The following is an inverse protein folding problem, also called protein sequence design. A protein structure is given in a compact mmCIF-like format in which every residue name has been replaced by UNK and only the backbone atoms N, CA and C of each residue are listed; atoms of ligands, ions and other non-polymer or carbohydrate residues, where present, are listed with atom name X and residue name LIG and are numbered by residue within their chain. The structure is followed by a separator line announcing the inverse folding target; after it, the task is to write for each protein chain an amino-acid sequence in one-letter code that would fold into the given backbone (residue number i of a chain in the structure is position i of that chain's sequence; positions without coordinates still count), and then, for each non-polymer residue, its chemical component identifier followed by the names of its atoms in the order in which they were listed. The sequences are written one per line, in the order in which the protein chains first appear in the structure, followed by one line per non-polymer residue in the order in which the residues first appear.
data_IF_407017285844
#
_entry.id   IF_407017285844
#
_cell.length_a   1.000
_cell.length_b   1.000
_cell.length_c   1.000
_cell.angle_alpha   90.00
_cell.angle_beta   90.00
_cell.angle_gamma   90.00
#
_symmetry.space_group_name_H-M   'P 1'
#
loop_
_entity.id
_entity.type
_entity.pdbx_description
1 polymer ?
#
# COMPACT_ATOMS: atom_id res chain seq x y z
N UNK A 1 5.88 9.96 5.50
CA UNK A 1 5.87 10.24 7.33
C UNK A 1 5.62 8.71 7.61
N UNK A 2 6.55 8.26 8.34
CA UNK A 2 6.35 6.99 8.56
C UNK A 2 6.09 6.85 10.66
N UNK A 3 5.17 5.65 10.61
CA UNK A 3 4.84 6.08 12.16
C UNK A 3 5.54 4.52 12.91
N UNK A 4 6.32 4.68 13.89
CA UNK A 4 6.82 3.72 14.43
C UNK A 4 5.91 3.35 16.06
N UNK A 5 5.38 2.22 15.85
CA UNK A 5 5.15 1.35 17.27
C UNK A 5 6.13 0.65 18.14
N UNK A 6 6.84 1.06 19.21
CA UNK A 6 7.89 0.62 19.91
C UNK A 6 7.16 -0.09 21.19
N UNK A 7 7.87 -1.26 20.99
CA UNK A 7 7.06 -2.00 22.56
C UNK A 7 8.36 -1.99 23.78
N UNK A 8 8.02 -2.03 24.45
CA UNK A 8 8.82 -1.32 25.66
C UNK A 8 8.81 -2.39 26.89
N UNK A 9 9.56 -2.93 27.80
CA UNK A 9 9.31 -3.79 29.38
C UNK A 9 9.53 -2.47 29.76
N UNK A 10 8.12 -2.54 31.00
CA UNK A 10 7.86 -1.60 31.89
C UNK A 10 8.91 -1.58 32.96
N UNK A 11 9.51 -2.82 33.21
CA UNK A 11 10.26 -2.67 34.13
C UNK A 11 11.96 -1.98 33.70
N UNK A 12 12.06 -2.59 32.47
CA UNK A 12 13.62 -2.14 32.45
C UNK A 12 13.91 -1.26 31.45
N UNK A 13 12.96 -0.55 30.46
CA UNK A 13 12.43 0.36 30.11
C UNK A 13 13.39 0.37 28.64
N UNK A 14 13.60 -1.39 28.67
CA UNK A 14 14.19 -1.98 27.12
C UNK A 14 13.29 -1.83 26.02
N UNK A 15 13.47 -1.26 24.91
CA UNK A 15 12.79 -1.50 23.59
C UNK A 15 12.78 -3.20 23.24
N UNK A 16 11.72 -3.65 23.47
CA UNK A 16 11.50 -5.42 22.49
C UNK A 16 11.34 -5.58 21.72
N UNK A 17 10.52 -4.63 20.69
CA UNK A 17 10.30 -4.58 19.78
C UNK A 17 10.08 -2.92 18.72
N UNK A 18 10.17 -2.94 17.85
CA UNK A 18 10.04 -1.71 17.18
C UNK A 18 9.39 -1.92 15.35
N UNK A 19 8.24 -1.72 15.35
CA UNK A 19 7.94 -1.49 14.31
C UNK A 19 7.50 -0.45 13.41
N UNK A 20 7.82 -0.78 11.58
CA UNK A 20 6.84 0.88 11.56
C UNK A 20 5.69 0.72 10.79
N UNK A 21 4.79 1.29 10.91
CA UNK A 21 3.36 1.59 10.92
C UNK A 21 3.21 1.95 9.23
N UNK A 22 2.50 1.22 8.38
CA UNK A 22 1.90 2.06 7.07
C UNK A 22 1.24 3.04 7.47
N UNK A 23 0.94 4.03 6.45
CA UNK A 23 -0.07 5.03 6.84
C UNK A 23 -1.33 5.00 6.23
N UNK A 24 -2.33 5.24 6.90
CA UNK A 24 -3.77 4.60 6.52
C UNK A 24 -4.06 3.65 7.89
N UNK A 25 -3.29 2.80 8.65
CA UNK A 25 -3.39 1.90 9.50
C UNK A 25 -4.38 2.33 10.54
N UNK A 26 -5.20 1.26 11.21
CA UNK A 26 -6.09 1.74 11.99
C UNK A 26 -5.41 1.14 13.35
N UNK A 27 -5.17 1.86 14.32
CA UNK A 27 -4.38 1.47 15.95
C UNK A 27 -5.72 1.20 16.59
N UNK A 28 -5.46 0.09 17.39
CA UNK A 28 -6.49 -0.66 18.22
C UNK A 28 -5.96 -0.58 19.81
N UNK A 29 -4.59 0.15 20.10
CA UNK A 29 -3.88 0.70 21.56
C UNK A 29 -3.73 1.93 21.47
N UNK A 30 -4.05 2.48 22.97
CA UNK A 30 -3.71 3.54 23.00
C UNK A 30 -1.94 3.90 23.35
N UNK A 31 -1.65 4.97 23.10
CA UNK A 31 0.37 5.03 23.67
C UNK A 31 -0.25 4.56 25.22
N UNK A 32 1.25 4.36 25.83
CA UNK A 32 1.77 3.70 26.92
C UNK A 32 1.06 2.86 27.37
N UNK A 33 -0.68 1.79 27.16
CA UNK A 33 -0.74 0.54 27.19
C UNK A 33 -0.25 -0.41 27.36
N UNK A 34 -0.60 -0.91 28.77
CA UNK A 34 -0.11 -2.33 28.70
C UNK A 34 -0.85 -3.53 28.00
N UNK A 35 0.15 -3.80 26.99
CA UNK A 35 -0.91 -5.36 26.12
C UNK A 35 0.28 -6.63 26.34
N UNK A 36 -0.51 -7.59 26.29
CA UNK A 36 -0.08 -9.01 26.14
C UNK A 36 0.14 -9.62 25.06
N UNK A 37 0.82 -10.53 24.72
CA UNK A 37 1.51 -11.66 23.60
C UNK A 37 0.16 -11.85 22.64
N UNK A 38 0.45 -11.68 21.77
CA UNK A 38 -1.15 -12.26 20.60
C UNK A 38 -2.49 -10.97 21.02
N UNK A 39 -1.79 -9.49 21.44
CA UNK A 39 -2.64 -8.95 21.20
C UNK A 39 -2.76 -8.20 20.21
N UNK A 40 -3.94 -7.33 19.43
CA UNK A 40 -3.96 -7.09 18.18
C UNK A 40 -3.53 -5.26 18.16
N UNK A 41 -2.80 -5.00 17.54
CA UNK A 41 -2.23 -3.27 18.03
C UNK A 41 -2.48 -2.53 16.60
N UNK A 42 -2.37 -3.30 15.34
CA UNK A 42 -2.84 -2.58 14.33
C UNK A 42 -3.13 -3.65 13.22
N UNK A 43 -3.72 -2.80 11.97
CA UNK A 43 -4.63 -3.38 10.77
C UNK A 43 -4.67 -2.25 9.84
N UNK A 44 -4.03 -3.15 8.64
CA UNK A 44 -3.78 -2.41 7.62
C UNK A 44 -4.37 -2.75 5.81
N UNK A 45 -4.97 -1.90 5.21
CA UNK A 45 -4.97 -2.94 3.69
C UNK A 45 -3.74 -3.02 3.43
N UNK A 46 -3.08 -3.85 3.16
CA UNK A 46 -1.92 -3.80 2.11
C UNK A 46 -2.06 -3.62 0.46
N UNK A 47 -3.35 -3.87 -0.25
CA UNK A 47 -3.88 -3.65 -1.62
C UNK A 47 -4.12 -1.98 -1.86
N UNK A 48 -4.45 -1.87 -1.12
CA UNK A 48 -4.55 -0.13 -1.53
C UNK A 48 -3.89 1.11 -0.77
N UNK A 49 -3.54 1.88 -1.47
CA UNK A 49 -3.36 3.04 -1.05
C UNK A 49 -4.29 3.48 -0.83
N UNK A 50 -4.38 4.58 0.80
CA UNK A 50 -5.39 5.26 0.88
C UNK A 50 -5.15 6.96 1.05
N UNK A 51 -6.21 7.59 0.96
CA UNK A 51 -6.05 9.03 1.33
C UNK A 51 -7.07 9.25 2.64
N UNK A 52 -6.78 10.00 3.46
CA UNK A 52 -7.19 10.22 5.13
C UNK A 52 -7.53 12.00 5.09
N UNK A 53 -8.70 11.63 5.26
CA UNK A 53 -9.13 12.91 6.02
C UNK A 53 -8.37 13.48 7.57
N UNK A 54 -7.50 14.41 7.13
CA UNK A 54 -6.66 15.41 8.75
C UNK A 54 -7.07 16.24 9.17
N UNK A 55 -8.80 16.50 8.97
CA UNK A 55 -9.90 17.19 9.61
C UNK A 55 -11.23 16.99 9.54
N UNK A 56 -11.73 17.50 10.46
CA UNK A 56 -13.44 17.48 10.33
C UNK A 56 -14.01 18.15 9.32
N UNK A 57 -15.28 18.05 8.74
CA UNK A 57 -15.80 18.96 8.10
C UNK A 57 -16.63 18.21 6.53
N UNK A 58 -16.78 18.96 5.94
CA UNK A 58 -18.14 18.84 4.92
C UNK A 58 -16.84 18.67 2.92
N UNK A 59 -16.94 17.51 2.64
CA UNK A 59 -16.90 17.14 1.46
C UNK A 59 -17.67 17.97 0.35
N UNK A 60 -16.71 18.82 -1.06
CA UNK A 60 -17.04 19.62 -2.14
C UNK A 60 -16.40 18.41 -3.40
N UNK A 61 -17.04 18.29 -4.33
CA UNK A 61 -16.40 17.89 -5.23
C UNK A 61 -16.09 18.94 -6.40
N UNK A 62 -14.81 18.70 -6.63
CA UNK A 62 -14.14 19.98 -7.70
C UNK A 62 -13.39 19.21 -8.77
N UNK A 63 -14.02 19.30 -10.09
CA UNK A 63 -14.21 18.96 -11.82
C UNK A 63 -14.14 17.44 -11.43
N UNK A 64 -15.25 16.81 -10.64
CA UNK A 64 -15.29 15.51 -10.40
C UNK A 64 -16.69 15.17 -11.06
N UNK A 65 -16.64 14.91 -12.92
CA UNK A 65 -17.86 14.78 -13.32
C UNK A 65 -18.17 13.40 -13.95
N UNK A 66 -19.28 13.22 -14.29
CA UNK A 66 -19.87 11.68 -14.56
C UNK A 66 -19.82 11.51 -16.03
N UNK A 67 -18.68 10.29 -16.67
CA UNK A 67 -18.34 10.30 -17.92
C UNK A 67 -17.15 11.09 -18.43
N UNK A 68 -17.07 11.91 -17.76
CA UNK A 68 -15.56 12.64 -18.02
C UNK A 68 -13.90 12.82 -17.05
N UNK A 69 -14.63 12.40 -15.88
CA UNK A 69 -13.53 12.60 -14.82
C UNK A 69 -13.56 11.23 -14.07
N UNK A 70 -14.83 10.42 -13.89
CA UNK A 70 -15.14 9.56 -12.90
C UNK A 70 -16.21 8.73 -13.56
N UNK A 71 -15.91 6.99 -13.72
CA UNK A 71 -16.85 6.13 -14.08
C UNK A 71 -17.54 5.54 -12.54
N UNK A 72 -18.59 4.67 -12.87
CA UNK A 72 -19.52 3.90 -11.89
C UNK A 72 -19.02 2.59 -12.50
N UNK A 73 -18.49 2.24 -11.44
CA UNK A 73 -17.71 0.51 -11.96
C UNK A 73 -18.45 -0.19 -10.95
N UNK A 74 -18.89 -1.66 -11.15
CA UNK A 74 -19.44 -2.32 -9.97
C UNK A 74 -18.42 -3.59 -10.05
N UNK A 75 -18.16 -3.15 -8.57
CA UNK A 75 -17.26 -4.55 -8.20
C UNK A 75 -18.20 -6.06 -8.67
N UNK A 76 -17.97 -6.47 -9.18
CA UNK A 76 -18.34 -7.91 -9.64
C UNK A 76 -18.36 -9.15 -8.40
N UNK A 77 -17.27 -8.62 -7.76
CA UNK A 77 -17.66 -9.89 -5.88
C UNK A 77 -18.57 -9.64 -5.30
N UNK A 78 -18.42 -7.42 -4.89
CA UNK A 78 -19.09 -7.50 -4.05
C UNK A 78 -20.85 -6.71 -3.98
N UNK A 79 -20.63 -6.29 -5.90
CA UNK A 79 -22.01 -6.00 -5.94
C UNK A 79 -21.95 -4.53 -5.82
N UNK A 80 -21.26 -4.10 -5.04
CA UNK A 80 -21.63 -2.20 -4.71
C UNK A 80 -20.78 -1.91 -5.94
N UNK A 81 -21.52 -0.44 -5.79
CA UNK A 81 -21.21 0.32 -7.08
C UNK A 81 -20.18 1.44 -6.40
N UNK A 82 -18.49 1.44 -7.24
CA UNK A 82 -18.10 1.94 -6.87
C UNK A 82 -17.65 2.97 -7.90
N UNK A 83 -16.91 4.46 -7.60
CA UNK A 83 -16.58 5.82 -8.35
C UNK A 83 -15.57 5.36 -8.49
N UNK A 84 -14.86 5.44 -9.74
CA UNK A 84 -13.07 5.51 -10.13
C UNK A 84 -13.12 6.76 -10.50
N UNK A 85 -11.84 7.05 -10.89
CA UNK A 85 -11.52 8.45 -11.57
C UNK A 85 -10.63 7.89 -12.59
N UNK A 86 -11.60 8.23 -13.79
CA UNK A 86 -10.16 8.11 -15.11
C UNK A 86 -9.75 9.26 -15.95
N UNK A 87 -8.92 8.76 -16.67
CA UNK A 87 -8.25 9.76 -17.24
C UNK A 87 -9.18 10.66 -18.22
N UNK A 88 -9.11 12.20 -17.83
CA UNK A 88 -10.32 12.84 -18.44
C UNK A 88 -8.96 13.44 -20.45
N UNK A 89 -9.39 13.49 -20.96
CA UNK A 89 -9.38 14.01 -22.50
C UNK A 89 -8.96 15.40 -22.36
N UNK A 90 -9.56 16.26 -21.28
CA UNK A 90 -9.48 17.74 -21.02
C UNK A 90 -8.30 17.72 -19.65
N UNK A 91 -6.67 17.91 -19.93
CA UNK A 91 -5.89 17.48 -18.76
C UNK A 91 -5.76 18.77 -18.20
N UNK A 92 -6.67 19.93 -18.08
CA UNK A 92 -6.75 20.95 -17.32
C UNK A 92 -7.69 20.66 -15.99
N UNK A 93 -8.69 19.87 -16.49
CA UNK A 93 -9.34 19.22 -15.19
C UNK A 93 -9.11 18.21 -13.88
N UNK A 94 -8.44 18.49 -13.16
CA UNK A 94 -7.66 17.38 -12.30
C UNK A 94 -8.64 17.65 -11.40
N UNK A 95 -9.77 16.48 -10.89
CA UNK A 95 -9.97 15.90 -10.09
C UNK A 95 -10.25 16.14 -9.00
N UNK A 96 -10.39 17.03 -8.05
CA UNK A 96 -9.92 17.33 -6.48
C UNK A 96 -11.57 16.98 -5.49
N UNK A 97 -11.30 16.54 -4.07
CA UNK A 97 -11.73 16.48 -2.87
C UNK A 97 -11.21 18.02 -2.64
N UNK A 98 -12.49 18.64 -1.87
CA UNK A 98 -12.40 19.70 -1.56
C UNK A 98 -12.77 19.77 0.37
N UNK A 99 -12.14 19.91 1.10
CA UNK A 99 -12.47 19.82 2.52
C UNK A 99 -13.27 21.12 3.09
N UNK A 100 -14.21 21.30 3.26
CA UNK A 100 -14.73 22.81 3.34
C UNK A 100 -15.08 22.68 5.02
N UNK A 101 -15.03 23.98 5.78
CA UNK A 101 -15.41 23.95 7.08
C UNK A 101 -16.81 24.28 7.10
N UNK A 102 -17.14 24.53 8.52
CA UNK A 102 -18.85 25.06 8.87
C UNK A 102 -19.34 26.28 8.03
N UNK A 103 -18.22 27.18 7.73
CA UNK A 103 -18.32 28.49 7.03
C UNK A 103 -18.29 28.45 5.69
N UNK A 104 -17.77 27.12 4.93
CA UNK A 104 -17.69 27.08 3.74
C UNK A 104 -16.22 27.20 3.01
N UNK A 105 -15.22 27.81 4.33
CA UNK A 105 -13.91 28.03 3.87
C UNK A 105 -13.21 26.45 3.49
N UNK A 106 -12.11 26.72 1.93
CA UNK A 106 -11.72 25.37 2.56
C UNK A 106 -10.31 24.99 2.75
N UNK A 107 -10.32 23.94 3.68
CA UNK A 107 -9.37 23.49 4.57
C UNK A 107 -8.32 22.77 4.37
N UNK A 108 -8.61 22.14 3.31
CA UNK A 108 -7.86 21.02 2.63
C UNK A 108 -8.65 20.78 0.88
N UNK A 109 -7.29 20.64 0.02
CA UNK A 109 -7.80 20.32 -0.92
C UNK A 109 -7.00 18.57 -1.43
N UNK A 110 -7.36 17.29 -1.82
CA UNK A 110 -7.28 16.54 -1.98
C UNK A 110 -7.06 16.15 -3.78
N UNK A 111 -5.83 16.44 -4.23
CA UNK A 111 -6.12 15.78 -6.00
C UNK A 111 -5.96 14.40 -5.88
N UNK A 112 -6.82 13.61 -6.71
CA UNK A 112 -6.97 12.76 -7.11
C UNK A 112 -6.14 11.63 -8.17
N UNK A 113 -5.13 10.53 -8.32
CA UNK A 113 -4.89 10.17 -9.10
C UNK A 113 -5.75 9.50 -10.01
N UNK A 114 -5.83 8.95 -11.16
CA UNK A 114 -6.41 8.36 -12.04
C UNK A 114 -6.27 6.81 -11.39
N UNK A 115 -7.76 5.79 -11.32
CA UNK A 115 -7.58 4.83 -10.93
C UNK A 115 -7.81 4.53 -9.50
N UNK A 116 -8.28 5.76 -9.09
CA UNK A 116 -8.46 6.25 -7.73
C UNK A 116 -10.22 5.70 -7.37
N UNK A 117 -10.32 5.14 -6.50
CA UNK A 117 -11.68 4.68 -5.75
C UNK A 117 -12.26 5.64 -4.81
N UNK A 118 -13.21 6.46 -5.16
CA UNK A 118 -14.01 7.51 -3.96
C UNK A 118 -14.83 6.78 -3.29
N UNK A 119 -14.46 6.69 -1.63
CA UNK A 119 -14.87 6.12 -0.75
C UNK A 119 -16.31 7.40 -0.28
N UNK A 120 -16.66 8.76 -0.44
CA UNK A 120 -17.22 9.58 0.34
C UNK A 120 -17.93 10.33 -1.25
N UNK A 121 -18.74 10.38 -1.06
CA UNK A 121 -20.04 11.64 -1.83
C UNK A 121 -19.67 13.12 -2.00
N UNK A 122 -19.87 13.38 -2.58
CA UNK A 122 -20.45 14.87 -2.45
C UNK A 122 -21.80 15.70 -1.75
N UNK A 123 -20.88 16.36 -0.83
CA UNK A 123 -22.08 17.19 0.59
C UNK A 123 -21.79 16.16 2.04
N UNK A 124 -21.01 14.90 1.60
CA UNK A 124 -20.88 14.36 2.78
C UNK A 124 -20.22 14.99 4.17
N UNK A 125 -20.17 14.84 5.45
CA UNK A 125 -19.70 15.00 6.63
C UNK A 125 -18.82 14.09 6.85
N UNK A 126 -17.40 14.96 7.38
CA UNK A 126 -16.17 14.36 7.37
C UNK A 126 -15.73 13.86 8.76
N UNK A 127 -15.52 12.88 9.54
CA UNK A 127 -14.90 13.36 10.55
C UNK A 127 -12.90 12.97 10.56
N UNK A 128 -12.64 13.55 11.40
CA UNK A 128 -10.86 13.34 11.08
C UNK A 128 -10.16 12.22 11.29
N UNK A 129 -9.41 11.45 10.45
CA UNK A 129 -9.21 10.11 10.20
C UNK A 129 -9.84 8.94 9.29
N UNK A 130 -11.46 9.89 8.31
CA UNK A 130 -11.96 9.25 7.69
C UNK A 130 -11.47 8.52 6.26
N UNK A 131 -11.56 7.19 6.07
CA UNK A 131 -10.86 7.29 4.88
C UNK A 131 -11.58 8.24 3.43
N UNK A 132 -11.38 8.84 2.76
CA UNK A 132 -12.05 9.57 1.79
C UNK A 132 -11.87 8.89 0.47
N UNK A 133 -10.47 8.50 -0.02
CA UNK A 133 -10.37 7.56 -1.30
C UNK A 133 -8.87 6.63 -1.03
N UNK A 134 -9.56 4.74 -2.04
CA UNK A 134 -8.84 4.22 -1.97
C UNK A 134 -8.04 4.05 -3.52
N UNK A 135 -6.61 3.92 -3.14
CA UNK A 135 -6.04 4.06 -4.72
C UNK A 135 -5.03 2.46 -4.65
N UNK A 136 -6.22 1.48 -5.79
CA UNK A 136 -5.68 0.35 -5.69
C UNK A 136 -4.01 0.37 -5.88
N UNK A 137 -3.41 -0.44 -5.31
CA UNK A 137 -2.05 -0.43 -5.77
C UNK A 137 -1.78 -1.44 -7.00
N UNK A 138 -1.96 -1.24 -7.89
CA UNK A 138 -1.42 -1.76 -8.94
C UNK A 138 -0.57 -2.88 -8.89
N UNK A 139 -0.45 -4.13 -8.04
CA UNK A 139 0.57 -5.13 -8.12
C UNK A 139 0.60 -4.72 -9.76
N UNK A 140 1.77 -4.48 -10.21
CA UNK A 140 2.14 -4.68 -11.34
C UNK A 140 1.92 -5.16 -12.35
N UNK A 141 0.80 -5.43 -12.77
CA UNK A 141 0.45 -5.65 -13.62
C UNK A 141 0.93 -7.18 -13.87
N UNK A 142 1.14 -8.37 -13.78
CA UNK A 142 1.61 -9.32 -14.44
C UNK A 142 1.80 -9.65 -15.76
N UNK A 143 2.79 -8.66 -16.00
CA UNK A 143 3.49 -8.05 -16.85
C UNK A 143 3.03 -9.41 -18.11
N UNK A 144 2.66 -8.79 -18.95
CA UNK A 144 1.79 -9.28 -20.26
C UNK A 144 2.56 -11.00 -19.92
N UNK A 145 2.15 -11.98 -19.14
CA UNK A 145 2.23 -13.14 -19.65
C UNK A 145 2.70 -13.85 -20.99
N UNK A 146 3.90 -13.64 -21.76
CA UNK A 146 3.96 -13.86 -22.91
C UNK A 146 3.20 -15.51 -22.71
N UNK A 147 2.20 -15.64 -23.43
CA UNK A 147 1.57 -16.79 -23.48
C UNK A 147 1.66 -17.59 -24.89
N UNK A 148 1.33 -18.95 -25.23
CA UNK A 148 1.33 -19.32 -26.41
C UNK A 148 2.27 -20.03 -26.86
N UNK A 149 2.80 -20.24 -27.95
CA UNK A 149 4.27 -21.02 -28.65
C UNK A 149 5.23 -20.38 -27.89
N UNK A 150 5.81 -19.09 -27.91
CA UNK A 150 6.63 -18.51 -27.02
C UNK A 150 7.08 -19.13 -25.67
N UNK A 151 6.09 -19.45 -25.12
CA UNK A 151 5.97 -19.40 -23.76
C UNK A 151 5.85 -21.24 -23.63
N UNK A 152 5.53 -22.15 -24.69
CA UNK A 152 5.88 -23.39 -24.08
C UNK A 152 7.25 -23.08 -24.77
N UNK A 153 7.33 -23.06 -25.63
CA UNK A 153 9.08 -22.89 -25.91
C UNK A 153 10.01 -22.52 -24.68
N UNK A 154 9.75 -21.99 -24.39
CA UNK A 154 10.64 -21.20 -22.66
C UNK A 154 10.89 -22.73 -21.60
N UNK A 155 8.98 -22.83 -21.47
CA UNK A 155 9.05 -23.92 -20.63
C UNK A 155 9.78 -25.45 -20.72
N UNK A 156 9.77 -26.04 -22.27
CA UNK A 156 10.26 -27.25 -22.65
C UNK A 156 11.38 -26.92 -22.72
N UNK A 157 12.25 -26.11 -23.26
CA UNK A 157 13.61 -25.88 -22.99
C UNK A 157 14.51 -24.95 -21.77
N UNK A 158 13.46 -25.06 -20.82
CA UNK A 158 13.96 -24.69 -19.36
C UNK A 158 14.94 -23.60 -19.00
N UNK A 159 14.54 -21.91 -20.77
CA UNK A 159 15.04 -21.59 -19.94
C UNK A 159 14.85 -20.59 -18.81
N UNK A 160 15.55 -19.58 -18.54
CA UNK A 160 15.31 -18.65 -17.58
C UNK A 160 13.99 -17.63 -18.03
N UNK A 161 13.28 -17.08 -17.36
CA UNK A 161 12.72 -15.94 -17.54
C UNK A 161 13.78 -14.91 -17.83
N UNK A 162 12.94 -14.00 -18.80
CA UNK A 162 13.63 -12.84 -18.90
C UNK A 162 13.52 -11.60 -17.45
N UNK A 163 12.82 -11.84 -16.91
CA UNK A 163 12.55 -11.03 -15.52
C UNK A 163 11.86 -12.10 -14.37
N UNK A 164 12.98 -12.96 -13.89
CA UNK A 164 12.60 -13.53 -13.03
C UNK A 164 11.93 -12.95 -11.58
N UNK A 165 11.08 -13.58 -10.83
CA UNK A 165 11.48 -13.36 -9.48
C UNK A 165 12.03 -13.30 -8.57
N UNK A 166 12.50 -12.70 -7.60
CA UNK A 166 13.60 -12.90 -6.49
C UNK A 166 12.83 -13.78 -5.94
N UNK A 167 13.28 -14.83 -5.20
CA UNK A 167 13.22 -15.89 -3.88
C UNK A 167 13.58 -15.97 -2.95
N UNK A 168 13.23 -15.83 -1.69
CA UNK A 168 13.78 -15.77 -0.41
C UNK A 168 14.34 -17.72 -0.71
N UNK A 169 15.93 -17.61 -0.12
CA UNK A 169 16.95 -18.73 -0.09
C UNK A 169 16.47 -19.99 1.15
N UNK A 170 16.79 -18.53 2.23
CA UNK A 170 16.38 -19.21 3.59
C UNK A 170 15.06 -18.82 4.54
N UNK A 171 14.77 -19.40 5.48
CA UNK A 171 13.60 -18.77 6.90
C UNK A 171 14.12 -17.85 7.39
N UNK A 172 13.65 -16.71 7.12
CA UNK A 172 14.21 -15.19 8.33
C UNK A 172 13.45 -14.48 8.85
N UNK A 173 13.72 -13.40 8.61
CA UNK A 173 12.84 -11.68 9.15
C UNK A 173 13.50 -11.05 7.52
N UNK A 174 12.64 -10.56 7.35
CA UNK A 174 12.91 -9.34 6.51
C UNK A 174 13.13 -8.31 6.76
N UNK A 175 14.44 -7.43 6.36
CA UNK A 175 14.97 -6.23 6.65
C UNK A 175 15.15 -4.98 5.90
N UNK A 176 15.03 -4.24 5.15
CA UNK A 176 15.47 -3.32 3.68
C UNK A 176 16.77 -2.70 4.41
N UNK A 177 17.71 -3.08 3.14
CA UNK A 177 19.12 -2.12 3.13
C UNK A 177 18.91 -0.82 2.36
N UNK A 178 19.89 -0.36 1.76
CA UNK A 178 20.38 0.57 1.68
C UNK A 178 20.31 0.67 -0.26
N UNK A 179 19.41 1.81 -0.81
CA UNK A 179 19.44 2.01 -2.16
C UNK A 179 21.01 1.74 -3.01
N UNK A 180 21.19 1.38 -3.54
CA UNK A 180 22.33 1.01 -4.79
C UNK A 180 22.12 1.13 -5.92
N UNK A 181 22.73 2.32 -6.58
CA UNK A 181 22.47 1.83 -8.25
C UNK A 181 21.36 1.16 -8.72
N UNK A 182 19.91 2.20 -8.11
CA UNK A 182 19.06 1.99 -8.63
C UNK A 182 17.92 0.12 -8.29
N UNK A 183 18.77 -0.56 -7.25
CA UNK A 183 18.12 -1.57 -6.99
C UNK A 183 18.30 -1.36 -5.26
N UNK A 184 17.09 -1.73 -4.37
CA UNK A 184 16.84 -1.66 -2.86
C UNK A 184 17.10 -3.16 -2.72
N UNK A 185 18.58 -2.85 -1.58
CA UNK A 185 18.94 -4.13 -1.03
C UNK A 185 17.64 -4.70 0.20
N UNK A 186 17.31 -5.93 -0.18
CA UNK A 186 16.35 -7.08 0.88
C UNK A 186 17.70 -7.69 1.38
N UNK A 187 17.54 -7.55 3.10
CA UNK A 187 18.10 -8.61 3.68
C UNK A 187 17.73 -9.70 4.25
N UNK A 188 17.55 -10.58 4.35
CA UNK A 188 17.07 -11.78 5.22
C UNK A 188 17.73 -12.25 6.37
N UNK A 189 17.45 -12.54 7.85
CA UNK A 189 18.32 -12.84 8.80
C UNK A 189 17.85 -14.06 9.06
N UNK A 190 17.79 -15.44 9.40
CA UNK A 190 17.13 -16.37 9.89
C UNK A 190 17.84 -16.38 11.10
N UNK A 191 16.87 -17.23 12.19
CA UNK A 191 17.18 -17.31 13.44
C UNK A 191 18.73 -17.85 14.02
N UNK A 192 19.28 -19.13 12.81
CA UNK A 192 20.30 -19.74 13.15
C UNK A 192 21.63 -18.09 12.99
N UNK A 193 21.26 -17.09 12.60
CA UNK A 193 22.34 -15.82 12.83
C UNK A 193 22.78 -15.91 10.95
N UNK A 194 22.42 -17.02 9.66
CA UNK A 194 22.33 -16.63 8.40
C UNK A 194 22.14 -15.71 7.87
N UNK A 195 22.57 -14.79 7.09
CA UNK A 195 22.16 -13.16 6.16
C UNK A 195 22.34 -13.54 5.16
N UNK A 196 21.52 -13.23 4.45
CA UNK A 196 21.03 -13.09 2.64
C UNK A 196 20.67 -11.85 2.57
N UNK A 197 21.64 -11.82 1.46
CA UNK A 197 21.03 -10.14 0.82
C UNK A 197 20.56 -10.36 -0.89
N UNK A 198 19.85 -9.58 -1.02
CA UNK A 198 18.88 -10.13 -2.41
C UNK A 198 19.09 -8.51 -3.07
N UNK A 199 19.30 -8.17 -3.73
CA UNK A 199 19.07 -6.67 -4.51
C UNK A 199 18.18 -6.72 -5.76
N UNK A 200 17.53 -5.87 -5.19
CA UNK A 200 16.18 -5.99 -5.98
C UNK A 200 15.76 -4.52 -7.27
N UNK A 201 15.48 -4.68 -8.16
CA UNK A 201 15.15 -3.36 -8.91
C UNK A 201 14.38 -2.81 -8.55
N UNK A 202 14.26 -0.79 -8.69
CA UNK A 202 13.47 -0.38 -8.39
C UNK A 202 12.06 -0.28 -9.22
N UNK A 203 12.45 -1.16 -10.37
CA UNK A 203 11.42 -1.35 -11.17
C UNK A 203 10.23 -2.63 -10.62
N UNK A 204 10.73 -2.97 -10.14
CA UNK A 204 9.70 -4.51 -9.84
C UNK A 204 9.38 -4.12 -8.77
N UNK A 205 8.23 -5.02 -8.28
CA UNK A 205 7.36 -4.78 -7.10
C UNK A 205 7.67 -5.82 -6.26
N UNK A 206 7.94 -5.13 -4.52
CA UNK A 206 8.52 -5.60 -3.97
C UNK A 206 7.18 -6.17 -3.02
N UNK A 207 6.69 -7.64 -2.77
CA UNK A 207 5.78 -8.39 -1.83
C UNK A 207 6.15 -8.48 -1.07
N UNK A 208 7.08 -8.17 -0.46
CA UNK A 208 7.16 -8.34 0.97
C UNK A 208 7.56 -7.16 2.24
N UNK A 209 7.61 -6.75 3.64
CA UNK A 209 7.34 -5.98 4.31
C UNK A 209 8.91 -6.14 5.16
N UNK A 210 8.97 -5.01 6.01
CA UNK A 210 10.20 -5.09 6.81
C UNK A 210 9.40 -5.84 8.08
N UNK A 211 10.10 -6.50 8.65
CA UNK A 211 10.31 -6.96 9.44
C UNK A 211 9.07 -8.15 9.21
N UNK A 212 8.82 -8.86 8.73
CA UNK A 212 7.97 -9.87 7.53
C UNK A 212 8.58 -10.85 7.94
N UNK A 213 8.00 -12.37 8.43
CA UNK A 213 8.99 -13.74 8.37
C UNK A 213 8.17 -14.15 7.03
N UNK A 214 9.50 -14.42 6.28
CA UNK A 214 9.51 -15.65 5.07
C UNK A 214 10.28 -16.85 5.10
N UNK A 215 9.60 -17.66 4.72
CA UNK A 215 9.91 -18.90 4.32
C UNK A 215 11.10 -19.05 3.01
N UNK A 216 11.73 -20.39 3.21
CA UNK A 216 12.60 -20.67 1.89
C UNK A 216 11.61 -20.85 0.40
N UNK A 217 12.02 -20.25 -0.36
CA UNK A 217 10.80 -20.61 -1.48
C UNK A 217 10.03 -19.10 -1.63
N UNK A 218 9.86 -18.00 -0.47
CA UNK A 218 8.84 -17.05 -0.69
C UNK A 218 8.93 -16.12 -1.45
N UNK A 219 8.47 -15.69 -2.96
CA UNK A 219 8.31 -14.37 -3.75
C UNK A 219 8.58 -13.12 -3.09
N UNK A 220 9.78 -12.64 -3.01
CA UNK A 220 9.96 -11.46 -2.43
C UNK A 220 9.70 -9.96 -3.43
N UNK A 221 9.89 -10.32 -4.63
CA UNK A 221 9.80 -9.48 -6.14
C UNK A 221 8.77 -10.42 -6.74
N UNK A 222 8.58 -9.20 -7.51
CA UNK A 222 7.82 -9.98 -9.46
C UNK A 222 7.96 -8.99 -10.24
#
# INVERSE_FOLDING_TARGET
RTSEIKISDPNTGLTLSNNNIPYGSFIYVKNKKKIKKGTLICEWDPYNGVIISDYAGKISYENIEPGITYEVEIDEQTGFQEKVIIESRNKKLIPTLLLKNSKGEIIRSYNLPVGAHLVVNDGDKIDLGKILVKIPRKSAKTGDITGGLPRVTELFEARNPSNPAIVSEIDGVVSFGKIKRGNREIIIEAKTGEVRKYLIKLSNQILVQENDYVKAGTPMSE
#
